data_IF_976229359825
#
_entry.id   IF_976229359825
#
_cell.length_a   1.000
_cell.length_b   1.000
_cell.length_c   1.000
_cell.angle_alpha   90.00
_cell.angle_beta   90.00
_cell.angle_gamma   90.00
#
_symmetry.space_group_name_H-M   'P 1'
#
loop_
_entity.id
_entity.type
_entity.pdbx_description
1 polymer ?
#
# COMPACT_ATOMS: atom_id res chain seq x y z
N UNK A 1 -7.06 11.03 -2.50
CA UNK A 1 -7.65 10.04 -3.35
C UNK A 1 -7.85 8.98 -2.54
N UNK A 2 -8.92 7.89 -2.33
CA UNK A 2 -9.01 6.84 -1.79
C UNK A 2 -8.65 5.67 -2.78
N UNK A 3 -8.02 4.69 -1.41
CA UNK A 3 -8.32 3.34 -1.93
C UNK A 3 -9.36 2.71 -1.34
N UNK A 4 -10.37 1.81 -1.83
CA UNK A 4 -11.13 0.71 -1.17
C UNK A 4 -11.09 -0.22 -2.30
N UNK A 5 -9.79 -1.36 -1.62
CA UNK A 5 -10.42 -2.47 -1.89
C UNK A 5 -11.45 -3.28 -0.87
N UNK A 6 -12.46 -3.17 -1.73
CA UNK A 6 -13.96 -4.39 -1.76
C UNK A 6 -13.00 -5.54 -2.13
N UNK A 7 -13.13 -6.50 -0.88
CA UNK A 7 -13.14 -8.03 -1.51
C UNK A 7 -13.21 -8.43 -2.68
N UNK A 8 -11.36 -9.07 -3.34
CA UNK A 8 -11.34 -10.02 -4.10
C UNK A 8 -11.48 -11.48 -3.59
N UNK A 9 -10.95 -11.91 -2.54
CA UNK A 9 -10.35 -13.18 -1.79
C UNK A 9 -9.95 -13.93 -0.86
N UNK A 10 -11.33 -13.18 -0.17
CA UNK A 10 -11.33 -14.20 1.37
C UNK A 10 -10.88 -13.52 2.20
N UNK A 11 -9.63 -12.69 2.19
CA UNK A 11 -9.28 -12.15 3.42
C UNK A 11 -10.04 -11.43 4.50
N UNK A 12 -9.64 -11.69 5.61
CA UNK A 12 -10.01 -10.52 6.61
C UNK A 12 -10.27 -9.11 6.16
N UNK A 13 -11.53 -8.03 6.72
CA UNK A 13 -11.22 -6.67 6.26
C UNK A 13 -10.22 -5.96 6.23
N UNK A 14 -9.21 -6.32 7.67
CA UNK A 14 -8.15 -5.77 8.05
C UNK A 14 -7.20 -5.97 7.32
N UNK A 15 -7.05 -6.47 6.53
CA UNK A 15 -5.42 -6.46 5.41
C UNK A 15 -5.43 -5.63 4.37
N UNK A 16 -6.15 -4.26 4.18
CA UNK A 16 -6.22 -3.55 3.02
C UNK A 16 -6.91 -2.08 3.97
N UNK A 17 -6.10 -1.11 4.39
CA UNK A 17 -7.33 0.27 4.96
C UNK A 17 -6.62 1.21 4.50
N UNK A 18 -7.64 1.81 3.42
CA UNK A 18 -7.82 3.00 2.88
C UNK A 18 -8.12 4.26 3.89
N UNK A 19 -7.23 5.08 3.94
CA UNK A 19 -7.35 6.68 4.21
C UNK A 19 -7.84 7.53 3.66
N UNK A 20 -8.49 8.74 4.08
CA UNK A 20 -8.95 10.01 3.65
C UNK A 20 -8.68 11.01 4.28
N UNK A 21 -7.86 12.01 3.86
CA UNK A 21 -7.89 13.09 4.72
C UNK A 21 -9.16 14.00 4.47
N UNK A 22 -9.66 14.33 5.89
CA UNK A 22 -10.84 14.42 6.35
C UNK A 22 -12.07 13.53 6.67
N UNK A 23 -11.65 12.11 6.53
CA UNK A 23 -12.25 10.99 6.77
C UNK A 23 -13.41 10.62 6.11
N UNK A 24 -14.48 10.13 6.58
CA UNK A 24 -15.33 9.45 5.32
C UNK A 24 -16.84 10.51 4.65
N UNK A 25 -16.68 11.53 5.26
CA UNK A 25 -17.35 12.84 4.69
C UNK A 25 -16.80 12.67 3.66
N UNK A 26 -15.14 12.83 3.46
CA UNK A 26 -14.49 13.07 1.92
C UNK A 26 -14.81 12.45 1.45
N UNK A 27 -15.18 11.72 1.21
CA UNK A 27 -15.98 10.21 -0.03
C UNK A 27 -16.66 11.21 -0.77
N UNK A 28 -17.53 11.51 -0.24
CA UNK A 28 -18.82 12.15 -0.92
C UNK A 28 -18.86 14.01 -1.36
N UNK A 29 -17.89 14.85 -0.45
CA UNK A 29 -17.66 16.08 -0.65
C UNK A 29 -16.01 16.12 -0.21
N UNK A 30 -15.19 17.03 -0.66
CA UNK A 30 -14.03 17.39 -0.28
C UNK A 30 -13.88 18.37 1.36
N UNK A 31 -13.55 17.72 2.12
CA UNK A 31 -13.49 18.59 3.62
C UNK A 31 -12.18 19.91 3.56
N UNK A 32 -12.77 20.82 3.72
CA UNK A 32 -11.73 22.28 3.43
C UNK A 32 -10.32 22.10 4.79
N UNK A 33 -9.05 22.37 4.04
CA UNK A 33 -7.87 22.17 4.67
C UNK A 33 -7.59 20.82 5.53
N UNK A 34 -8.00 19.92 5.10
CA UNK A 34 -7.86 18.32 5.33
C UNK A 34 -6.85 18.21 4.49
N UNK A 35 -6.51 18.30 3.59
CA UNK A 35 -5.14 17.89 2.66
C UNK A 35 -4.19 18.78 3.24
N UNK A 36 -4.00 19.64 3.85
CA UNK A 36 -3.19 20.79 4.13
C UNK A 36 -2.53 20.40 5.61
N UNK A 37 -3.06 19.71 6.69
CA UNK A 37 -2.58 19.30 7.96
C UNK A 37 -2.12 18.06 7.56
N UNK A 38 -0.36 17.96 7.84
CA UNK A 38 0.33 16.90 8.31
C UNK A 38 -0.52 16.34 9.58
N UNK A 39 -0.72 17.16 11.11
CA UNK A 39 -1.15 16.01 11.85
C UNK A 39 -2.26 14.56 11.84
N UNK A 40 -2.89 15.48 11.26
CA UNK A 40 -4.22 14.91 10.70
C UNK A 40 -3.75 13.13 9.91
N UNK A 41 -3.25 13.27 9.00
CA UNK A 41 -2.31 11.82 8.76
C UNK A 41 -1.56 11.15 9.88
N UNK A 42 -0.67 11.68 10.74
CA UNK A 42 -0.02 11.11 11.91
C UNK A 42 -1.26 10.77 12.41
N UNK A 43 -2.18 11.66 13.01
CA UNK A 43 -3.31 11.30 14.00
C UNK A 43 -4.20 9.99 13.45
N UNK A 44 -4.51 9.49 12.15
CA UNK A 44 -5.12 8.95 11.77
C UNK A 44 -4.66 7.20 11.90
N UNK A 45 -3.34 7.40 11.18
CA UNK A 45 -2.78 6.30 11.53
C UNK A 45 -2.51 5.73 13.27
N UNK A 46 -2.20 6.84 13.81
CA UNK A 46 -2.28 6.37 15.42
C UNK A 46 -4.17 5.93 15.62
N UNK A 47 -4.86 6.32 15.48
CA UNK A 47 -6.00 5.75 15.85
C UNK A 47 -6.17 3.96 14.92
N UNK A 48 -5.61 4.04 13.92
CA UNK A 48 -5.76 2.83 13.76
C UNK A 48 -4.76 1.50 14.24
N UNK A 49 -3.64 1.99 14.99
CA UNK A 49 -2.97 1.22 15.60
C UNK A 49 -2.12 1.16 14.92
N UNK A 50 -1.39 1.87 13.63
CA UNK A 50 -0.22 1.92 12.99
C UNK A 50 0.90 1.34 13.46
N UNK A 51 1.52 0.25 13.12
CA UNK A 51 3.12 -0.34 13.54
C UNK A 51 4.14 -0.63 12.43
N UNK A 52 5.40 -1.03 12.83
CA UNK A 52 6.35 -1.32 12.51
C UNK A 52 5.80 -2.86 11.58
N UNK A 53 5.00 -3.52 11.84
CA UNK A 53 4.13 -4.73 10.88
C UNK A 53 3.62 -3.80 9.87
N UNK A 54 3.49 -2.96 9.45
CA UNK A 54 2.48 -2.58 8.59
C UNK A 54 3.15 -1.74 7.62
N UNK A 55 2.83 -1.45 6.29
CA UNK A 55 3.14 -1.18 5.31
C UNK A 55 2.32 0.27 4.95
N UNK A 56 2.96 1.20 4.69
CA UNK A 56 2.26 2.72 4.65
C UNK A 56 2.35 2.62 3.09
N UNK A 57 1.43 3.25 2.33
CA UNK A 57 1.31 3.32 0.98
C UNK A 57 0.70 5.26 0.71
N UNK A 58 1.50 5.96 0.63
CA UNK A 58 1.40 7.45 0.35
C UNK A 58 0.83 7.48 -1.04
N UNK A 59 -0.13 8.41 -1.59
CA UNK A 59 -0.57 8.36 -2.60
C UNK A 59 -0.89 10.40 -2.78
N UNK A 60 -0.18 10.78 -3.57
CA UNK A 60 -0.42 12.16 -4.13
C UNK A 60 0.28 12.52 -4.98
N UNK A 61 -0.76 13.09 -6.43
CA UNK A 61 -0.40 13.29 -7.78
C UNK A 61 1.05 14.20 -7.55
N UNK A 62 0.68 15.30 -6.65
CA UNK A 62 1.65 16.46 -6.52
C UNK A 62 2.59 16.03 -6.02
N UNK A 63 2.74 14.66 -5.27
CA UNK A 63 3.92 14.62 -4.27
C UNK A 63 4.43 15.07 -3.17
N UNK A 64 3.41 16.15 -2.93
CA UNK A 64 3.93 16.79 -1.63
C UNK A 64 2.57 17.37 -1.19
N UNK A 65 1.67 16.68 -0.93
CA UNK A 65 0.12 16.84 -0.32
C UNK A 65 0.85 16.78 1.45
N UNK A 66 0.49 17.69 2.48
CA UNK A 66 1.15 18.08 3.77
C UNK A 66 0.41 16.57 4.75
N UNK A 67 -0.92 16.27 4.66
CA UNK A 67 -1.67 15.11 5.12
C UNK A 67 -0.72 14.04 4.89
N UNK A 68 -0.46 13.79 3.76
CA UNK A 68 0.47 12.06 3.30
C UNK A 68 2.18 12.43 3.50
N UNK A 69 2.59 13.55 3.67
CA UNK A 69 4.18 13.87 4.08
C UNK A 69 3.76 13.55 5.98
N UNK A 70 3.34 14.20 6.70
CA UNK A 70 2.83 13.41 7.92
C UNK A 70 2.37 12.18 8.37
N UNK A 71 1.69 11.90 7.55
CA UNK A 71 1.45 10.20 7.23
C UNK A 71 2.47 9.10 7.95
N UNK A 72 3.26 9.52 6.26
CA UNK A 72 4.52 8.90 5.82
C UNK A 72 5.95 9.19 7.02
N UNK A 73 6.28 10.61 7.73
CA UNK A 73 6.77 10.74 8.85
C UNK A 73 6.63 10.16 9.99
N UNK A 74 4.79 9.60 10.59
CA UNK A 74 5.13 9.02 11.74
C UNK A 74 5.10 7.50 10.93
N UNK A 75 4.85 7.04 9.87
CA UNK A 75 4.93 5.77 9.84
C UNK A 75 6.34 5.37 9.78
N UNK A 76 7.44 6.08 9.21
CA UNK A 76 9.31 6.02 9.08
C UNK A 76 8.95 5.99 11.06
N UNK A 77 8.61 7.11 11.27
CA UNK A 77 9.06 6.64 12.94
C UNK A 77 8.83 5.73 13.94
N UNK A 78 7.74 5.45 13.43
CA UNK A 78 7.47 3.01 14.14
C UNK A 78 8.13 2.59 13.16
N UNK A 79 9.46 3.17 12.47
CA UNK A 79 9.84 1.78 12.28
C UNK A 79 9.18 0.90 10.86
N UNK A 80 7.83 1.20 10.11
CA UNK A 80 6.90 0.60 9.21
C UNK A 80 7.71 0.88 7.49
N UNK A 81 7.46 -0.34 6.77
CA UNK A 81 7.93 0.55 5.40
C UNK A 81 6.93 1.15 4.81
N UNK A 82 7.63 2.60 4.05
CA UNK A 82 7.21 3.37 3.07
C UNK A 82 6.84 3.03 1.88
N UNK A 83 5.97 3.17 1.31
CA UNK A 83 6.25 3.53 -0.37
C UNK A 83 5.27 4.73 -0.87
N UNK A 84 5.41 5.29 -1.77
CA UNK A 84 4.75 6.66 -2.29
C UNK A 84 4.78 6.65 -3.61
N UNK A 85 3.57 6.63 -3.75
CA UNK A 85 2.99 6.89 -5.68
C UNK A 85 2.56 8.64 -5.82
N UNK A 86 3.92 9.16 -6.58
CA UNK A 86 3.92 10.36 -7.27
C UNK A 86 3.63 10.51 -8.64
N UNK A 87 3.36 11.57 -9.20
CA UNK A 87 3.13 11.89 -10.80
C UNK A 87 4.18 12.54 -11.09
N UNK A 88 4.95 13.36 -10.12
CA UNK A 88 6.03 14.17 -10.34
C UNK A 88 7.27 13.59 -9.83
N UNK A 89 8.62 13.18 -10.50
CA UNK A 89 9.86 12.83 -10.28
C UNK A 89 10.47 13.70 -9.60
N UNK A 90 11.46 12.99 -8.36
CA UNK A 90 11.85 13.59 -7.44
C UNK A 90 11.05 14.38 -6.34
N UNK A 91 9.85 14.18 -6.17
CA UNK A 91 8.84 14.80 -5.12
C UNK A 91 9.41 14.58 -3.63
N UNK A 92 8.57 15.82 -2.88
CA UNK A 92 9.39 15.41 -1.32
C UNK A 92 8.66 14.11 -0.68
N UNK A 93 7.32 13.80 -1.74
CA UNK A 93 7.17 12.05 -0.91
C UNK A 93 8.00 11.02 -1.34
N UNK A 94 8.28 11.04 -2.64
CA UNK A 94 9.33 10.35 -3.55
C UNK A 94 10.59 10.21 -2.63
N UNK A 95 11.36 11.46 -2.02
CA UNK A 95 12.24 11.48 -1.49
C UNK A 95 12.05 11.09 0.15
N UNK A 96 10.96 11.19 0.57
CA UNK A 96 10.65 10.82 2.27
C UNK A 96 10.58 9.22 2.29
N UNK A 97 9.96 8.32 0.77
CA UNK A 97 10.14 7.09 1.24
C UNK A 97 11.07 5.94 1.04
N UNK A 98 10.51 4.79 1.48
CA UNK A 98 11.53 3.63 0.85
C UNK A 98 11.93 3.19 -0.08
N UNK A 99 10.25 3.43 -0.58
CA UNK A 99 10.25 2.20 -2.40
C UNK A 99 9.52 3.91 -2.91
N UNK A 100 9.79 4.18 -3.70
CA UNK A 100 9.31 5.25 -4.83
C UNK A 100 8.68 5.20 -6.12
N UNK A 101 7.68 5.17 -6.34
CA UNK A 101 6.77 5.22 -7.54
C UNK A 101 6.29 6.33 -7.79
N UNK A 102 7.09 6.45 -9.21
CA UNK A 102 6.62 8.16 -9.84
C UNK A 102 6.10 7.78 -11.65
N UNK A 103 4.99 7.49 -11.50
CA UNK A 103 4.77 7.39 -13.25
C UNK A 103 4.81 9.03 -13.85
N UNK A 104 5.22 9.09 -14.54
CA UNK A 104 5.32 10.47 -15.33
C UNK A 104 4.38 10.45 -16.14
N UNK A 105 3.10 11.04 -16.03
CA UNK A 105 1.64 10.83 -16.85
C UNK A 105 2.10 12.04 -17.77
N UNK A 106 2.83 13.18 -17.62
CA UNK A 106 2.71 14.36 -18.47
C UNK A 106 1.99 15.34 -17.93
N UNK A 107 1.73 16.87 -18.50
CA UNK A 107 0.59 17.65 -18.73
C UNK A 107 -0.84 17.11 -18.61
N UNK A 108 -1.77 17.31 -17.06
CA UNK A 108 -3.19 16.66 -17.73
C UNK A 108 -3.75 18.08 -18.79
N UNK A 109 -4.76 17.38 -19.27
CA UNK A 109 -5.64 18.12 -20.73
C UNK A 109 -6.35 19.09 -19.83
N UNK A 110 -7.00 19.21 -18.72
CA UNK A 110 -7.44 20.30 -17.77
C UNK A 110 -6.44 20.24 -16.79
N UNK A 111 -5.88 21.28 -16.51
CA UNK A 111 -4.69 22.04 -15.77
C UNK A 111 -4.88 22.32 -14.66
N UNK A 112 -4.21 21.82 -13.81
CA UNK A 112 -4.74 21.01 -12.31
C UNK A 112 -5.44 19.72 -11.77
N UNK A 113 -6.27 19.25 -12.94
CA UNK A 113 -7.07 18.04 -12.72
C UNK A 113 -5.69 16.87 -12.13
N UNK A 114 -5.71 16.99 -11.45
CA UNK A 114 -5.08 15.13 -11.75
C UNK A 114 -5.84 14.01 -11.16
N UNK A 115 -7.16 14.44 -11.34
CA UNK A 115 -7.97 13.17 -11.36
C UNK A 115 -8.06 12.51 -12.53
N UNK A 116 -7.70 12.92 -13.50
CA UNK A 116 -7.55 12.38 -15.07
C UNK A 116 -6.38 10.96 -14.98
N UNK A 117 -5.32 11.90 -15.92
CA UNK A 117 -4.17 10.63 -16.31
C UNK A 117 -3.28 10.14 -14.98
N UNK A 118 -3.42 11.02 -13.94
CA UNK A 118 -2.44 10.51 -12.86
C UNK A 118 -3.41 10.02 -11.59
N UNK A 119 -4.89 9.88 -11.63
CA UNK A 119 -5.15 9.56 -10.99
C UNK A 119 -6.21 8.29 -11.80
N UNK A 120 -5.58 7.85 -12.97
CA UNK A 120 -5.78 6.66 -13.58
C UNK A 120 -4.80 6.05 -13.19
N UNK A 121 -3.37 6.51 -13.50
CA UNK A 121 -2.04 5.82 -13.08
C UNK A 121 -1.86 5.46 -11.96
N UNK A 122 -2.37 5.99 -10.77
CA UNK A 122 -2.23 5.64 -9.56
C UNK A 122 -3.27 4.18 -9.25
N UNK A 123 -4.36 4.26 -9.66
CA UNK A 123 -5.18 3.19 -9.96
C UNK A 123 -5.03 2.05 -10.25
N UNK A 124 -4.17 2.20 -11.58
CA UNK A 124 -3.60 1.26 -11.86
C UNK A 124 -2.34 0.34 -11.06
N UNK A 125 -1.36 0.75 -10.77
CA UNK A 125 -0.99 0.55 -9.42
C UNK A 125 -1.10 0.18 -8.57
N UNK A 126 -2.23 0.35 -7.48
CA UNK A 126 -2.82 0.00 -6.94
C UNK A 126 -3.62 -1.63 -7.22
N UNK A 127 -4.10 -1.61 -8.34
CA UNK A 127 -4.41 -3.08 -8.52
C UNK A 127 -3.38 -3.93 -8.86
N UNK A 128 -2.43 -3.61 -9.03
CA UNK A 128 -1.21 -4.50 -9.49
C UNK A 128 -0.49 -4.72 -8.10
N UNK A 129 -0.54 -3.47 -7.18
CA UNK A 129 0.47 -3.95 -6.04
C UNK A 129 -0.52 -4.67 -4.98
N UNK A 130 -1.99 -4.81 -4.91
CA UNK A 130 -3.20 -5.57 -4.31
C UNK A 130 -2.80 -6.84 -4.80
N UNK A 131 -3.30 -6.95 -6.20
CA UNK A 131 -3.91 -8.20 -7.20
C UNK A 131 -2.58 -9.61 -6.91
N UNK A 132 -1.34 -8.44 -7.45
CA UNK A 132 -0.04 -9.24 -7.31
C UNK A 132 0.38 -9.46 -6.14
N UNK A 133 -0.06 -9.14 -4.52
CA UNK A 133 0.57 -9.40 -3.45
C UNK A 133 -0.46 -10.59 -2.63
N UNK A 134 -1.73 -10.85 -3.19
CA UNK A 134 -2.76 -11.80 -3.04
C UNK A 134 -2.42 -13.09 -3.79
N UNK A 135 -2.18 -12.83 -5.34
CA UNK A 135 -1.51 -14.15 -5.84
C UNK A 135 -0.56 -14.76 -4.70
N UNK A 136 0.73 -13.76 -4.67
CA UNK A 136 1.95 -14.55 -4.67
C UNK A 136 1.44 -15.27 -3.33
N UNK A 137 0.68 -14.66 -1.78
CA UNK A 137 0.25 -15.10 -0.94
C UNK A 137 -0.52 -16.54 -0.85
N UNK A 138 -1.54 -16.30 -2.03
CA UNK A 138 -2.19 -17.80 -2.30
C UNK A 138 -1.11 -18.70 -2.61
N UNK A 139 -0.03 -18.22 -3.46
CA UNK A 139 0.92 -19.50 -3.96
C UNK A 139 1.76 -20.18 -2.63
N UNK A 140 2.42 -18.97 -1.86
CA UNK A 140 3.08 -19.55 -1.06
C UNK A 140 1.85 -20.44 0.23
N UNK A 141 0.79 -20.49 -0.06
CA UNK A 141 -0.31 -21.43 0.36
C UNK A 141 -0.31 -22.99 0.01
N UNK A 142 -0.39 -23.08 -1.16
CA UNK A 142 -0.25 -23.91 -2.25
C UNK A 142 1.26 -24.99 -2.23
N UNK A 143 2.16 -24.42 -1.90
CA UNK A 143 3.56 -25.45 -1.05
C UNK A 143 2.90 -26.18 -0.15
N UNK A 144 2.82 -27.95 -0.27
CA UNK A 144 2.52 -28.47 0.93
C UNK A 144 4.07 -28.53 1.19
N UNK A 145 4.30 -28.41 2.75
CA UNK A 145 5.69 -29.15 3.29
C UNK A 145 6.10 -30.17 2.41
N UNK A 146 7.54 -29.88 1.86
CA UNK A 146 8.02 -30.79 1.04
C UNK A 146 8.60 -32.24 2.32
N UNK A 147 7.63 -33.34 1.97
CA UNK A 147 8.20 -34.34 3.00
C UNK A 147 9.54 -34.88 2.98
N UNK A 148 9.95 -34.74 3.83
CA UNK A 148 11.24 -35.31 3.86
C UNK A 148 11.20 -36.58 4.12
N UNK A 149 11.48 -37.45 3.09
CA UNK A 149 11.50 -39.14 2.60
C UNK A 149 12.42 -39.43 3.22
N UNK A 150 11.88 -39.75 4.48
CA UNK A 150 13.04 -41.16 5.47
C UNK A 150 13.32 -41.88 4.43
N UNK A 151 14.00 -42.56 3.72
CA UNK A 151 14.62 -43.66 2.96
C UNK A 151 15.11 -44.48 4.08
N UNK A 152 14.73 -45.15 4.77
CA UNK A 152 14.97 -46.12 5.66
C UNK A 152 15.10 -47.66 4.91
N UNK A 153 16.32 -47.78 4.82
CA UNK A 153 16.92 -49.06 4.35
C UNK A 153 16.23 -50.25 5.07
N UNK A 154 15.22 -50.73 4.66
CA UNK A 154 15.10 -51.86 4.92
C UNK A 154 16.02 -53.08 4.04
N UNK A 155 16.85 -53.50 4.69
CA UNK A 155 17.55 -54.40 4.16
C UNK A 155 17.33 -55.75 4.70
N UNK A 156 16.98 -56.88 3.67
CA UNK A 156 16.60 -57.99 3.83
C UNK A 156 17.44 -58.98 4.93
N UNK A 157 16.26 -59.61 5.93
CA UNK A 157 16.64 -60.60 6.55
C UNK A 157 15.78 -61.83 6.10
N UNK A 158 16.18 -62.61 5.61
CA UNK A 158 15.55 -64.22 4.94
C UNK A 158 16.59 -65.22 5.45
N UNK A 159 15.88 -66.24 6.08
CA UNK A 159 16.48 -66.77 6.95
C UNK A 159 17.20 -68.39 6.35
N UNK A 160 18.31 -68.66 6.38
CA UNK A 160 19.02 -70.19 6.56
C UNK A 160 19.98 -70.61 6.18
#
# INVERSE_FOLDING_TARGET
>A
MQVSVRQLFGTPREQVVGLIAGGHPAILQAVENAEDSREMGEQDLRNLNFSARDVLVGIAASGRTPYVLGAMAYAKSVGATVAAISCNPGSEMSLAADIAIEPVVGPEVVTGSSRMKAGTAQKLILNMITTGSMIRKRQSLRQPDGGRGSHQRQADSAPD
#
